data_IF_994802507970
#
_entry.id   IF_994802507970
#
_cell.length_a   1.000
_cell.length_b   1.000
_cell.length_c   1.000
_cell.angle_alpha   90.00
_cell.angle_beta   90.00
_cell.angle_gamma   90.00
#
_symmetry.space_group_name_H-M   'P 1'
#
loop_
_entity.id
_entity.type
_entity.pdbx_description
1 polymer ?
#
# COMPACT_ATOMS: atom_id res chain seq x y z
N UNK A 1 23.79 -24.32 12.79
CA UNK A 1 22.91 -23.83 13.28
C UNK A 1 21.33 -24.03 12.21
N UNK A 2 20.23 -24.35 12.74
CA UNK A 2 18.89 -24.53 12.55
C UNK A 2 18.12 -23.24 11.39
N UNK A 3 18.11 -23.20 10.12
CA UNK A 3 18.18 -21.36 9.61
C UNK A 3 17.04 -21.69 9.44
N UNK A 4 15.94 -22.28 10.54
CA UNK A 4 14.50 -21.75 10.48
C UNK A 4 14.05 -21.54 11.61
N UNK A 5 15.45 -21.17 12.65
CA UNK A 5 15.06 -20.62 13.57
C UNK A 5 14.77 -18.78 13.77
N UNK A 6 14.07 -18.55 14.11
CA UNK A 6 14.26 -16.76 14.01
C UNK A 6 15.61 -16.06 14.44
N UNK A 7 15.92 -16.16 15.33
CA UNK A 7 17.59 -15.99 15.98
C UNK A 7 18.45 -15.93 15.31
N UNK A 8 18.40 -17.10 14.68
CA UNK A 8 19.51 -17.07 13.31
C UNK A 8 19.29 -16.18 12.31
N UNK A 9 18.34 -15.67 11.89
CA UNK A 9 17.57 -14.57 10.75
C UNK A 9 18.39 -13.52 10.43
N UNK A 10 17.97 -12.75 9.44
CA UNK A 10 19.07 -11.55 9.42
C UNK A 10 18.16 -10.60 9.46
N UNK A 11 18.31 -9.39 10.04
CA UNK A 11 17.78 -8.05 10.35
C UNK A 11 17.64 -7.51 9.01
N UNK A 12 16.43 -7.03 8.56
CA UNK A 12 16.16 -5.88 7.39
C UNK A 12 16.85 -4.73 8.55
N UNK A 13 17.12 -3.55 8.18
CA UNK A 13 16.96 -2.34 8.55
C UNK A 13 15.53 -2.00 8.71
N UNK A 14 15.02 -1.21 9.81
CA UNK A 14 13.89 -0.11 9.95
C UNK A 14 14.32 1.09 11.05
N UNK A 15 13.16 1.68 11.43
CA UNK A 15 13.47 2.98 12.22
C UNK A 15 12.29 2.37 13.81
N UNK A 16 12.14 1.74 13.54
CA UNK A 16 11.45 1.31 15.06
C UNK A 16 10.56 0.23 14.89
N UNK A 17 8.59 1.08 14.72
CA UNK A 17 7.38 0.19 13.64
C UNK A 17 8.10 -0.34 12.62
N UNK A 18 7.83 -1.84 12.08
CA UNK A 18 7.94 -1.76 11.15
C UNK A 18 6.71 -2.72 10.43
N UNK A 19 6.48 -3.01 9.31
CA UNK A 19 5.18 -3.24 8.81
C UNK A 19 5.34 -3.64 6.76
N UNK A 20 4.48 -4.51 6.49
CA UNK A 20 4.54 -4.81 5.21
C UNK A 20 5.89 -4.70 4.36
N UNK A 21 6.81 -5.14 4.89
CA UNK A 21 8.45 -5.98 4.11
C UNK A 21 8.09 -6.38 2.57
N UNK A 22 8.53 -5.47 2.03
CA UNK A 22 8.50 -6.74 0.75
C UNK A 22 9.50 -6.84 0.01
N UNK A 23 10.18 -7.81 -0.46
CA UNK A 23 11.00 -8.18 -1.15
C UNK A 23 10.97 -8.05 -2.91
N UNK A 24 11.44 -7.10 -3.64
CA UNK A 24 11.60 -7.48 -5.08
C UNK A 24 13.13 -7.90 -5.17
N UNK A 25 13.05 -8.62 -6.45
CA UNK A 25 14.43 -9.18 -7.13
C UNK A 25 14.73 -8.66 -8.66
N UNK A 26 15.97 -7.39 -8.31
CA UNK A 26 16.25 -6.81 -9.49
C UNK A 26 17.33 -7.64 -10.49
N UNK A 27 16.88 -6.85 -11.51
CA UNK A 27 17.54 -7.87 -13.08
C UNK A 27 19.44 -7.82 -12.86
N UNK A 28 19.68 -6.92 -11.75
CA UNK A 28 21.41 -6.52 -11.93
C UNK A 28 21.27 -7.71 -10.62
N UNK A 29 20.46 -8.84 -9.84
CA UNK A 29 20.80 -9.28 -8.90
C UNK A 29 20.75 -8.86 -7.41
N UNK A 30 20.17 -7.53 -7.23
CA UNK A 30 20.52 -7.12 -6.22
C UNK A 30 18.94 -7.35 -5.37
N UNK A 31 18.61 -7.19 -4.04
CA UNK A 31 17.49 -7.28 -3.38
C UNK A 31 17.26 -5.61 -3.06
N UNK A 32 15.70 -5.25 -3.61
CA UNK A 32 14.92 -4.01 -3.18
C UNK A 32 14.13 -4.42 -1.95
N UNK A 33 14.29 -3.90 -0.49
CA UNK A 33 12.79 -4.15 0.09
C UNK A 33 12.47 -2.76 0.45
N UNK A 34 10.80 -2.39 0.50
CA UNK A 34 10.51 -1.65 0.46
C UNK A 34 9.44 -1.95 1.70
N UNK A 35 9.27 -1.00 2.80
CA UNK A 35 8.54 -1.13 3.80
C UNK A 35 8.09 0.39 4.40
N UNK A 36 6.66 0.10 5.33
CA UNK A 36 6.62 0.99 6.49
C UNK A 36 7.23 1.02 7.48
N UNK A 37 7.43 1.97 8.24
CA UNK A 37 8.41 2.42 9.19
C UNK A 37 7.47 3.36 9.99
N UNK A 38 8.50 3.75 11.25
CA UNK A 38 8.19 4.95 12.04
C UNK A 38 8.94 4.44 13.35
N UNK A 39 9.33 5.99 13.93
CA UNK A 39 10.09 5.77 15.55
C UNK A 39 9.21 5.36 16.26
N UNK A 40 7.87 5.37 16.23
CA UNK A 40 6.93 5.38 17.28
C UNK A 40 6.36 3.96 17.28
N UNK A 41 5.05 4.00 17.44
CA UNK A 41 4.05 3.31 16.97
C UNK A 41 2.98 2.99 15.45
N UNK A 42 2.60 1.91 15.37
CA UNK A 42 1.39 2.04 14.54
C UNK A 42 0.34 3.12 14.73
N UNK A 43 0.53 3.72 13.24
CA UNK A 43 -0.16 5.19 13.70
C UNK A 43 0.07 6.12 13.81
N UNK A 44 1.04 6.38 14.61
CA UNK A 44 1.96 7.63 15.14
C UNK A 44 2.36 8.78 14.24
N UNK A 45 2.35 9.67 14.60
CA UNK A 45 3.56 10.42 13.99
C UNK A 45 4.83 10.45 13.89
N UNK A 46 4.77 10.67 12.15
CA UNK A 46 6.34 10.14 11.77
C UNK A 46 5.97 8.71 10.89
N UNK A 47 5.31 8.06 11.04
CA UNK A 47 5.05 7.01 10.09
C UNK A 47 5.33 7.40 8.70
N UNK A 48 6.40 6.46 8.03
CA UNK A 48 6.40 6.67 6.30
C UNK A 48 7.10 5.30 5.78
N UNK A 49 7.34 5.55 4.91
CA UNK A 49 7.56 4.89 3.66
C UNK A 49 9.02 4.61 3.09
N UNK A 50 9.78 3.61 3.26
CA UNK A 50 11.15 3.43 2.87
C UNK A 50 11.30 1.78 2.39
N UNK A 51 12.66 2.53 1.11
CA UNK A 51 13.24 1.49 0.69
C UNK A 51 14.94 1.27 0.46
N UNK A 52 15.03 -0.29 1.05
CA UNK A 52 16.50 -0.54 1.36
C UNK A 52 17.01 -1.88 0.44
N UNK A 53 18.38 -1.52 0.05
CA UNK A 53 18.45 -2.38 -1.11
C UNK A 53 20.12 -3.82 -0.70
N UNK A 54 20.42 -4.94 -0.75
CA UNK A 54 20.93 -5.68 -0.52
C UNK A 54 21.44 -6.38 -1.79
N UNK A 55 22.94 -6.23 -2.27
CA UNK A 55 23.89 -6.67 -2.83
C UNK A 55 24.12 -8.13 -2.78
N UNK A 56 23.73 -8.92 -1.32
CA UNK A 56 24.30 -9.99 -1.13
C UNK A 56 23.56 -10.92 -1.25
N UNK A 57 21.85 -10.64 -1.54
CA UNK A 57 20.98 -11.58 -1.21
C UNK A 57 20.61 -11.52 0.78
N UNK A 58 20.39 -10.09 0.92
CA UNK A 58 20.11 -10.52 2.23
C UNK A 58 20.98 -10.61 3.08
N UNK A 59 21.91 -10.86 3.18
CA UNK A 59 23.22 -10.72 3.99
C UNK A 59 23.81 -9.57 4.93
N UNK A 60 23.67 -8.35 3.87
CA UNK A 60 23.89 -6.52 4.57
C UNK A 60 22.86 -6.38 3.57
N UNK A 61 22.26 -4.88 4.37
CA UNK A 61 21.48 -4.05 3.94
C UNK A 61 22.22 -2.49 3.92
N UNK A 62 21.50 -2.14 2.81
CA UNK A 62 22.22 -0.04 2.70
C UNK A 62 21.29 -0.16 3.93
N UNK A 63 21.65 1.44 4.18
CA UNK A 63 20.51 2.44 4.68
C UNK A 63 19.87 2.47 4.25
N UNK A 64 18.74 3.21 4.85
CA UNK A 64 16.92 3.77 4.74
C UNK A 64 17.25 4.60 3.39
N UNK A 65 16.50 4.33 2.67
CA UNK A 65 16.41 5.49 1.04
C UNK A 65 14.65 6.05 1.30
N UNK A 66 13.98 6.90 1.02
CA UNK A 66 13.02 7.43 1.42
C UNK A 66 12.16 7.45 0.19
N UNK A 67 11.08 6.71 0.48
CA UNK A 67 10.06 7.20 -0.44
C UNK A 67 8.85 8.05 -0.07
N UNK A 68 8.81 7.96 0.68
CA UNK A 68 8.28 9.95 2.20
C UNK A 68 9.09 9.29 3.13
N UNK A 69 9.39 10.51 3.10
CA UNK A 69 10.28 11.24 4.56
C UNK A 69 9.55 11.23 5.91
N UNK A 70 10.24 11.40 6.43
CA UNK A 70 9.70 11.01 8.13
C UNK A 70 8.60 12.30 8.39
N UNK A 71 9.50 13.42 8.17
CA UNK A 71 9.11 14.42 8.25
C UNK A 71 7.77 15.22 7.59
N UNK A 72 7.75 14.46 6.57
CA UNK A 72 6.15 14.40 5.46
C UNK A 72 4.91 14.03 6.31
N UNK A 73 3.72 13.83 5.51
CA UNK A 73 2.38 13.71 6.19
C UNK A 73 2.40 12.08 6.20
N UNK A 74 1.36 11.26 6.79
CA UNK A 74 1.91 9.85 7.00
C UNK A 74 1.60 9.59 5.78
N UNK A 75 2.45 8.21 5.24
CA UNK A 75 2.16 7.12 4.42
C UNK A 75 2.54 5.75 5.03
N UNK A 76 1.33 5.03 4.51
CA UNK A 76 1.18 3.53 4.70
C UNK A 76 0.73 3.14 4.15
N UNK A 77 0.27 1.41 4.04
CA UNK A 77 1.52 0.65 3.88
C UNK A 77 2.19 0.59 2.51
N UNK A 78 2.94 0.51 2.25
CA UNK A 78 3.82 0.23 1.12
C UNK A 78 4.00 -0.83 0.20
N UNK A 79 3.28 -1.21 -0.66
CA UNK A 79 3.74 -2.18 -1.91
C UNK A 79 4.31 -2.06 -2.93
N UNK A 80 4.64 -2.75 -2.79
CA UNK A 80 6.19 -2.68 -4.41
C UNK A 80 5.49 -3.96 -5.54
N UNK A 81 4.95 -3.33 -6.79
CA UNK A 81 5.35 -3.70 -8.51
C UNK A 81 6.47 -3.77 -9.39
N UNK A 82 7.06 -4.88 -9.85
CA UNK A 82 8.06 -4.54 -10.61
C UNK A 82 7.77 -4.60 -11.79
N UNK A 83 7.66 -3.73 -13.26
CA UNK A 83 7.83 -4.22 -14.47
C UNK A 83 8.37 -4.86 -14.97
N UNK A 84 8.13 -6.41 -15.26
CA UNK A 84 9.16 -6.93 -15.96
C UNK A 84 10.21 -6.94 -17.30
N UNK A 85 9.52 -6.01 -17.98
CA UNK A 85 10.14 -5.21 -19.64
C UNK A 85 11.20 -4.65 -19.00
N UNK A 86 11.11 -3.64 -18.14
CA UNK A 86 12.14 -2.54 -17.82
C UNK A 86 12.81 -2.44 -16.69
N UNK A 87 12.05 -3.59 -15.88
CA UNK A 87 12.97 -3.30 -14.48
C UNK A 87 12.43 -2.34 -13.12
N UNK A 88 11.00 -1.37 -13.59
CA UNK A 88 11.17 -0.15 -12.58
C UNK A 88 10.35 -0.56 -12.06
N UNK A 89 10.34 -0.57 -10.39
CA UNK A 89 10.00 -0.38 -9.41
C UNK A 89 8.64 0.75 -9.13
N UNK A 90 7.44 0.13 -8.80
CA UNK A 90 6.35 1.14 -8.71
C UNK A 90 5.96 0.85 -7.14
N UNK A 91 6.51 1.79 -6.51
CA UNK A 91 5.42 1.93 -4.54
C UNK A 91 4.18 2.45 -4.83
N UNK A 92 3.61 1.61 -4.48
CA UNK A 92 2.08 2.21 -3.69
C UNK A 92 2.19 2.00 -2.29
N UNK A 93 1.50 3.03 -2.13
CA UNK A 93 0.86 3.36 -0.57
C UNK A 93 -0.14 4.56 -0.43
N UNK A 94 -1.24 4.17 0.91
CA UNK A 94 -1.99 5.13 1.13
C UNK A 94 -1.01 6.71 1.70
N UNK A 95 -1.44 7.62 1.84
CA UNK A 95 -1.21 8.84 1.98
C UNK A 95 -2.19 10.06 2.29
N UNK A 96 -1.65 10.66 3.41
CA UNK A 96 -2.66 11.67 4.34
C UNK A 96 -2.42 13.16 3.46
N UNK A 97 -2.56 13.16 2.15
CA UNK A 97 -2.66 14.30 1.58
C UNK A 97 -2.60 15.63 2.12
N UNK A 98 -3.59 15.86 2.64
CA UNK A 98 -4.52 16.65 3.19
C UNK A 98 -4.34 17.45 4.67
N UNK A 99 -3.29 16.71 5.06
CA UNK A 99 -2.38 16.17 6.41
C UNK A 99 -2.95 16.69 7.56
N UNK A 100 -4.50 15.83 7.50
CA UNK A 100 -5.23 15.81 8.75
C UNK A 100 -4.36 15.34 9.85
N UNK A 101 -4.73 16.18 10.87
CA UNK A 101 -4.07 15.85 12.17
C UNK A 101 -4.84 14.90 13.59
N UNK A 102 -5.95 15.21 13.03
CA UNK A 102 -7.40 14.15 13.41
C UNK A 102 -8.25 14.22 12.83
N UNK A 103 -8.91 13.43 12.77
CA UNK A 103 -10.44 12.60 12.16
C UNK A 103 -11.19 11.99 13.60
N UNK A 104 -12.76 12.29 12.70
CA UNK A 104 -13.91 11.98 13.80
C UNK A 104 -14.25 10.37 13.31
N UNK A 105 -14.40 9.61 14.72
CA UNK A 105 -14.62 8.65 14.39
C UNK A 105 -16.10 8.34 14.22
N UNK A 106 -16.73 7.15 14.14
CA UNK A 106 -18.36 6.66 13.96
C UNK A 106 -19.00 7.30 15.80
N UNK A 107 -18.15 7.05 16.39
CA UNK A 107 -18.85 7.91 17.76
C UNK A 107 -17.59 8.17 18.83
N UNK A 108 -17.95 9.54 19.52
CA UNK A 108 -16.84 9.59 20.61
C UNK A 108 -16.26 10.85 19.96
N UNK A 109 -15.23 10.99 20.69
CA UNK A 109 -13.89 12.79 20.34
C UNK A 109 -12.86 12.33 19.39
N UNK A 110 -12.19 12.90 18.24
CA UNK A 110 -11.64 13.06 17.50
C UNK A 110 -10.42 12.41 17.83
N UNK A 111 -9.48 11.40 16.77
CA UNK A 111 -8.60 10.54 16.96
C UNK A 111 -7.69 11.07 16.49
N UNK A 112 -6.27 10.62 16.29
CA UNK A 112 -4.97 11.09 15.61
C UNK A 112 -4.38 10.09 14.95
N UNK A 113 -5.23 8.69 14.62
CA UNK A 113 -4.74 7.90 13.57
C UNK A 113 -5.27 8.26 12.29
N UNK A 114 -4.49 9.07 11.69
CA UNK A 114 -4.66 9.97 10.41
C UNK A 114 -3.51 8.95 9.51
N UNK A 115 -3.25 7.64 9.41
CA UNK A 115 -2.35 6.53 8.28
C UNK A 115 -3.36 5.61 7.49
N UNK A 116 -5.08 5.95 7.53
CA UNK A 116 -5.20 4.87 6.69
C UNK A 116 -6.61 5.69 6.15
N UNK A 117 -6.06 6.82 5.64
CA UNK A 117 -7.21 8.12 4.69
C UNK A 117 -6.58 8.56 3.80
N UNK A 118 -6.74 9.35 2.75
CA UNK A 118 -6.30 10.46 2.02
C UNK A 118 -6.64 9.76 0.41
N UNK A 119 -5.40 9.27 0.04
CA UNK A 119 -4.97 9.32 -1.46
C UNK A 119 -4.01 7.99 -1.77
N UNK A 120 -4.49 7.18 -2.65
CA UNK A 120 -3.73 6.12 -2.79
C UNK A 120 -2.69 6.40 -4.04
N UNK A 121 -1.73 6.74 -3.11
CA UNK A 121 -0.37 7.04 -3.89
C UNK A 121 0.78 6.29 -4.29
N UNK A 122 1.42 6.95 -5.27
CA UNK A 122 2.55 6.29 -6.13
C UNK A 122 3.44 6.60 -6.29
N UNK A 123 4.77 6.48 -5.99
CA UNK A 123 6.20 6.86 -6.84
C UNK A 123 6.82 5.58 -7.50
N UNK A 124 7.32 5.95 -8.25
CA UNK A 124 8.49 4.76 -9.31
C UNK A 124 9.89 5.30 -9.11
N UNK A 125 10.73 4.15 -9.18
CA UNK A 125 12.24 4.23 -8.94
C UNK A 125 12.59 3.18 -10.40
N UNK A 126 13.54 3.83 -10.81
CA UNK A 126 14.70 2.94 -12.16
C UNK A 126 15.95 2.86 -11.93
N UNK A 127 16.12 3.08 -10.38
CA UNK A 127 17.53 2.75 -9.93
C UNK A 127 17.46 2.03 -8.88
N UNK A 128 16.28 0.80 -9.35
CA UNK A 128 16.51 -0.12 -8.28
C UNK A 128 16.32 -0.16 -6.76
N UNK A 129 15.42 1.14 -6.52
CA UNK A 129 15.07 1.57 -5.66
C UNK A 129 16.16 2.51 -4.23
N UNK A 130 17.21 2.64 -5.29
CA UNK A 130 17.89 4.11 -4.52
C UNK A 130 17.63 5.05 -4.53
N UNK A 131 16.90 5.70 -5.54
CA UNK A 131 15.66 7.12 -5.47
C UNK A 131 14.41 6.41 -6.15
N UNK A 132 13.99 7.78 -6.14
CA UNK A 132 12.47 7.74 -6.13
C UNK A 132 11.99 8.97 -7.04
N UNK A 133 11.10 8.58 -7.97
CA UNK A 133 10.38 10.07 -8.26
C UNK A 133 10.17 11.26 -8.06
N UNK A 134 10.53 12.34 -8.16
CA UNK A 134 9.86 13.84 -7.29
C UNK A 134 8.84 13.80 -7.62
N UNK A 135 7.95 13.29 -8.08
CA UNK A 135 6.33 13.44 -8.37
C UNK A 135 6.32 12.41 -7.41
N UNK A 136 4.64 12.84 -7.23
CA UNK A 136 4.11 11.69 -6.67
C UNK A 136 2.69 11.40 -7.96
N UNK A 137 2.25 10.18 -7.91
CA UNK A 137 1.16 10.08 -8.54
C UNK A 137 -0.13 9.15 -7.85
N UNK A 138 -1.27 9.09 -8.37
CA UNK A 138 -2.52 8.78 -7.45
C UNK A 138 -3.22 7.85 -8.05
N UNK A 139 -3.41 7.34 -8.20
CA UNK A 139 -4.85 6.06 -8.26
C UNK A 139 -6.33 6.50 -8.09
N UNK A 140 -6.85 7.21 -9.02
CA UNK A 140 -8.40 7.43 -8.87
C UNK A 140 -9.32 6.43 -8.37
N UNK A 141 -8.94 6.45 -7.02
CA UNK A 141 -10.54 5.90 -6.15
C UNK A 141 -12.12 5.98 -6.37
N UNK A 142 -12.47 5.44 -7.17
CA UNK A 142 -14.03 5.63 -7.00
C UNK A 142 -14.22 5.39 -5.88
N UNK A 143 -15.30 6.70 -5.65
CA UNK A 143 -16.24 6.58 -4.25
C UNK A 143 -17.33 4.95 -4.26
N UNK A 144 -17.28 4.60 -3.48
CA UNK A 144 -17.97 3.54 -3.05
C UNK A 144 -19.35 3.80 -2.44
N UNK A 145 -20.39 3.39 -1.84
CA UNK A 145 -21.48 2.96 -1.06
C UNK A 145 -20.55 3.91 0.16
N UNK A 146 -19.60 2.53 0.68
CA UNK A 146 -19.18 2.96 1.99
C UNK A 146 -18.68 4.42 2.30
N UNK A 147 -17.92 4.93 1.39
CA UNK A 147 -16.65 5.97 1.40
C UNK A 147 -18.32 7.30 1.63
N UNK A 148 -19.30 7.30 0.57
CA UNK A 148 -20.62 8.11 0.55
C UNK A 148 -21.14 8.30 2.23
N UNK A 149 -21.37 7.00 3.13
CA UNK A 149 -21.86 6.71 4.18
C UNK A 149 -21.08 7.14 5.51
N UNK A 150 -19.66 7.51 4.99
CA UNK A 150 -19.18 7.51 6.23
C UNK A 150 -18.74 8.89 6.80
N UNK A 151 -18.02 9.27 7.89
CA UNK A 151 -18.83 10.38 8.85
C UNK A 151 -18.32 12.09 7.48
N UNK A 152 -17.63 11.41 6.60
CA UNK A 152 -17.36 13.22 5.76
C UNK A 152 -17.63 12.92 4.15
N UNK A 153 -18.65 12.21 4.00
CA UNK A 153 -19.74 11.83 3.29
C UNK A 153 -18.66 11.55 1.54
N UNK A 154 -17.65 11.00 1.87
CA UNK A 154 -16.87 10.74 0.83
C UNK A 154 -15.54 11.90 0.29
N UNK A 155 -15.68 12.88 1.08
CA UNK A 155 -14.86 13.70 1.32
C UNK A 155 -13.34 13.84 1.84
N UNK A 156 -13.30 12.77 2.81
CA UNK A 156 -11.94 11.89 3.22
C UNK A 156 -12.59 10.40 3.13
N UNK A 157 -11.74 10.01 2.42
CA UNK A 157 -11.59 8.16 1.97
C UNK A 157 -10.88 7.69 3.01
N UNK A 158 -11.73 7.05 3.50
CA UNK A 158 -10.94 6.08 4.59
C UNK A 158 -10.86 4.71 4.23
N UNK A 159 -9.24 4.66 3.79
CA UNK A 159 -8.90 2.93 3.32
C UNK A 159 -7.27 2.88 3.56
N UNK A 160 -7.09 1.49 3.83
CA UNK A 160 -5.94 1.11 3.66
C UNK A 160 -5.10 0.26 2.53
N UNK A 161 -4.10 0.53 1.70
CA UNK A 161 -3.39 -0.46 0.66
C UNK A 161 -3.00 -1.52 1.53
N UNK A 162 -3.23 -3.20 1.57
CA UNK A 162 -3.00 -4.34 2.07
C UNK A 162 -3.09 -5.17 0.84
N UNK A 163 -2.43 -6.36 0.74
CA UNK A 163 -2.03 -6.91 -0.36
C UNK A 163 -0.84 -7.56 -1.41
N UNK A 164 -0.36 -7.64 -2.21
CA UNK A 164 0.77 -8.02 -3.30
C UNK A 164 0.06 -7.66 -4.53
N UNK A 165 0.46 -6.23 -5.25
CA UNK A 165 0.16 -5.88 -6.24
C UNK A 165 1.07 -7.08 -7.06
N UNK A 166 -0.02 -7.42 -8.29
CA UNK A 166 0.41 -8.55 -9.21
C UNK A 166 -0.01 -8.29 -10.72
N UNK A 167 0.59 -8.75 -11.65
CA UNK A 167 0.11 -8.70 -13.00
C UNK A 167 -0.81 -10.15 -13.40
N UNK A 168 -1.45 -9.43 -13.89
CA UNK A 168 -2.76 -10.90 -15.04
C UNK A 168 -3.38 -10.21 -16.28
N UNK A 169 -3.13 -10.92 -17.24
CA UNK A 169 -3.71 -10.98 -18.30
C UNK A 169 -2.79 -9.26 -18.93
N UNK A 170 -1.82 -9.16 -18.70
CA UNK A 170 -0.76 -8.16 -19.83
C UNK A 170 -1.41 -6.52 -18.17
N UNK A 171 -2.38 -6.75 -17.19
CA UNK A 171 -3.02 -5.47 -16.81
C UNK A 171 -2.08 -5.67 -15.39
N UNK A 172 -2.11 -4.75 -14.63
CA UNK A 172 -1.35 -4.40 -13.57
C UNK A 172 -2.33 -4.31 -12.69
N UNK A 173 -2.45 -4.86 -10.94
CA UNK A 173 -3.85 -5.03 -10.07
C UNK A 173 -3.04 -4.56 -8.80
N UNK A 174 -3.62 -3.43 -7.72
CA UNK A 174 -3.54 -2.92 -6.80
C UNK A 174 -4.54 -3.51 -6.17
N UNK A 175 -4.19 -3.75 -4.52
CA UNK A 175 -5.55 -4.11 -4.07
C UNK A 175 -5.84 -2.82 -2.49
N UNK A 176 -7.01 -2.87 -2.51
CA UNK A 176 -7.35 -2.14 -1.13
C UNK A 176 -8.30 -2.41 -0.25
N UNK A 177 -8.49 -2.21 1.15
CA UNK A 177 -9.34 -2.09 1.75
C UNK A 177 -10.12 -0.88 1.60
N UNK A 178 -11.46 -0.38 1.73
CA UNK A 178 -11.97 0.86 2.06
C UNK A 178 -12.81 0.71 3.02
N UNK A 179 -12.81 1.89 4.01
CA UNK A 179 -13.46 1.34 5.66
C UNK A 179 -14.32 2.30 5.75
N UNK A 180 -15.37 2.59 6.48
CA UNK A 180 -16.84 3.17 6.63
C UNK A 180 -16.56 4.12 7.62
N UNK A 181 -15.61 3.62 8.74
CA UNK A 181 -15.28 4.87 9.46
C UNK A 181 -14.38 3.89 10.36
N UNK A 182 -14.01 4.94 11.85
CA UNK A 182 -13.12 4.43 12.76
C UNK A 182 -14.35 4.34 13.87
N UNK A 183 -14.30 3.15 14.35
CA UNK A 183 -14.86 2.23 15.07
C UNK A 183 -14.61 1.83 17.01
N UNK A 184 -15.56 1.26 17.51
CA UNK A 184 -14.87 0.52 18.91
C UNK A 184 -14.13 -0.48 18.51
N UNK A 185 -12.61 -0.54 18.73
CA UNK A 185 -11.49 -1.75 18.84
C UNK A 185 -10.71 -1.14 16.90
N UNK A 186 -11.38 -0.62 16.21
CA UNK A 186 -10.35 0.33 15.35
C UNK A 186 -11.26 0.46 13.89
N UNK A 187 -11.98 -0.27 13.04
CA UNK A 187 -12.54 -0.13 11.61
C UNK A 187 -13.88 -0.60 12.39
N UNK A 188 -14.98 -0.09 11.67
CA UNK A 188 -16.15 -0.38 12.39
C UNK A 188 -16.99 -0.95 10.92
N UNK A 189 -16.45 -0.42 9.82
CA UNK A 189 -17.05 -1.37 8.76
C UNK A 189 -16.37 -1.43 7.12
N UNK A 190 -15.65 -2.49 6.25
CA UNK A 190 -15.07 -1.87 5.28
C UNK A 190 -15.58 -3.24 4.32
N UNK A 191 -14.53 -3.18 2.81
CA UNK A 191 -14.95 -3.64 1.76
C UNK A 191 -13.46 -3.64 0.83
N UNK A 192 -13.63 -4.93 0.63
CA UNK A 192 -12.42 -4.64 -0.30
C UNK A 192 -12.33 -4.10 -1.98
N UNK A 193 -11.40 -3.41 -2.96
CA UNK A 193 -11.06 -3.07 -3.77
C UNK A 193 -10.35 -3.58 -5.12
N UNK A 194 -10.20 -3.98 -6.09
CA UNK A 194 -8.85 -3.42 -6.40
C UNK A 194 -9.10 -2.69 -7.29
N UNK A 195 -7.90 -2.28 -7.98
CA UNK A 195 -7.53 -0.92 -9.09
C UNK A 195 -6.25 -1.65 -10.10
N UNK A 196 -7.25 -1.69 -11.59
CA UNK A 196 -6.76 -2.34 -12.54
C UNK A 196 -6.12 -0.97 -13.47
N UNK A 197 -4.78 -1.17 -14.09
CA UNK A 197 -4.27 -0.42 -14.71
C UNK A 197 -3.68 -1.11 -16.34
N UNK A 198 -4.54 -1.08 -17.11
CA UNK A 198 -4.31 -1.71 -18.29
C UNK A 198 -3.15 -1.19 -19.35
N UNK A 199 -2.94 -0.22 -18.57
CA UNK A 199 -1.61 -0.02 -19.37
C UNK A 199 0.19 0.69 -18.33
N UNK A 200 -0.24 0.51 -17.56
CA UNK A 200 1.20 0.36 -16.36
C UNK A 200 2.66 -0.15 -17.03
N UNK A 201 1.90 -1.29 -17.40
CA UNK A 201 3.53 -2.07 -18.07
C UNK A 201 4.08 -1.22 -18.59
N UNK A 202 3.49 -1.24 -19.66
CA UNK A 202 4.01 -0.65 -21.38
C UNK A 202 4.02 1.18 -21.53
N UNK A 203 3.37 2.15 -20.28
CA UNK A 203 3.39 2.90 -20.66
C UNK A 203 4.55 3.72 -19.61
N UNK A 204 5.29 4.39 -20.03
CA UNK A 204 6.47 5.15 -19.23
C UNK A 204 6.05 6.25 -18.39
N UNK A 205 5.31 7.27 -18.78
CA UNK A 205 4.61 8.26 -18.27
C UNK A 205 3.80 7.93 -17.29
N UNK A 206 4.03 8.29 -15.63
CA UNK A 206 2.97 7.20 -14.73
C UNK A 206 1.86 8.59 -14.49
N UNK A 207 1.85 9.84 -15.60
CA UNK A 207 0.38 10.67 -15.11
C UNK A 207 -0.45 10.48 -16.19
N UNK A 208 0.42 9.06 -17.45
CA UNK A 208 -0.72 8.43 -18.24
C UNK A 208 -1.07 7.07 -18.13
N UNK A 209 -1.28 7.29 -16.79
CA UNK A 209 -1.54 5.63 -16.51
C UNK A 209 -3.44 5.41 -16.31
N UNK A 210 -3.77 4.72 -17.09
CA UNK A 210 -5.39 4.40 -16.86
C UNK A 210 -5.63 3.64 -15.68
N UNK A 211 -6.74 4.16 -14.81
CA UNK A 211 -7.16 3.12 -13.76
C UNK A 211 -8.55 2.96 -14.00
N UNK A 212 -8.94 1.83 -13.08
CA UNK A 212 -10.33 0.63 -13.51
C UNK A 212 -10.59 0.68 -11.63
N UNK A 213 -11.89 1.41 -10.79
CA UNK A 213 -11.72 0.62 -9.77
C UNK A 213 -12.59 -0.53 -9.63
N UNK A 214 -12.21 -1.84 -9.00
CA UNK A 214 -13.36 -3.09 -9.52
C UNK A 214 -13.93 -3.05 -7.69
N UNK A 215 -14.77 -4.28 -7.19
CA UNK A 215 -16.00 -4.60 -8.51
C UNK A 215 -16.58 -3.41 -9.41
N UNK A 216 -17.32 -3.35 -10.45
CA UNK A 216 -18.01 -2.61 -11.00
C UNK A 216 -19.63 -2.44 -9.90
N UNK A 217 -19.82 -0.90 -10.07
CA UNK A 217 -20.84 -0.66 -9.28
C UNK A 217 -20.58 -0.33 -7.63
N UNK A 218 -20.97 -0.07 -6.97
CA UNK A 218 -20.97 1.23 -5.71
C UNK A 218 -20.49 0.22 -4.31
N UNK A 219 -20.72 -0.90 -4.46
CA UNK A 219 -20.04 -2.03 -3.19
C UNK A 219 -19.30 -3.07 -3.71
N UNK A 220 -17.98 -2.98 -2.49
CA UNK A 220 -16.79 -3.78 -2.60
C UNK A 220 -16.95 -5.06 -2.46
N UNK A 221 -16.03 -5.78 -2.40
CA UNK A 221 -16.02 -7.37 -2.11
C UNK A 221 -16.30 -7.21 -0.48
N UNK A 222 -17.17 -8.00 -0.06
CA UNK A 222 -17.86 -8.14 1.46
C UNK A 222 -18.12 -9.74 1.75
N UNK A 223 -17.15 -9.88 3.36
CA UNK A 223 -17.13 -11.01 3.85
C UNK A 223 -18.94 -11.28 4.42
N UNK A 224 -19.02 -12.89 3.80
CA UNK A 224 -20.03 -13.50 4.08
C UNK A 224 -20.76 -13.39 5.62
N UNK A 225 -19.73 -13.27 6.46
CA UNK A 225 -20.53 -13.52 8.44
C UNK A 225 -20.18 -12.27 8.96
N UNK A 226 -20.08 -11.16 7.98
CA UNK A 226 -19.77 -10.09 8.82
C UNK A 226 -19.66 -8.34 8.26
N UNK A 227 -19.20 -7.68 8.72
CA UNK A 227 -19.17 -6.01 8.74
C UNK A 227 -17.96 -5.89 8.02
N UNK A 228 -16.75 -6.46 8.36
CA UNK A 228 -15.20 -6.29 8.28
C UNK A 228 -14.86 -7.51 7.22
N UNK A 229 -14.08 -7.45 6.74
CA UNK A 229 -14.01 -8.06 5.42
C UNK A 229 -12.36 -7.49 5.19
N UNK A 230 -11.49 -7.08 6.07
CA UNK A 230 -10.09 -6.52 6.18
C UNK A 230 -9.09 -7.11 5.28
N UNK A 231 -7.88 -6.60 4.95
CA UNK A 231 -6.51 -7.06 4.73
C UNK A 231 -7.16 -7.87 3.46
N UNK A 232 -8.08 -7.81 2.61
CA UNK A 232 -8.26 -8.71 1.55
C UNK A 232 -7.34 -8.76 0.66
N UNK A 233 -6.83 -10.07 0.19
CA UNK A 233 -5.58 -10.45 -1.59
C UNK A 233 -6.31 -11.19 -2.04
N UNK A 234 -5.75 -11.11 -3.37
CA UNK A 234 -6.37 -11.28 -4.42
C UNK A 234 -5.26 -12.34 -5.26
N UNK A 235 -5.46 -13.61 -5.64
CA UNK A 235 -4.91 -14.16 -6.18
C UNK A 235 -5.32 -14.78 -7.60
N UNK A 236 -5.01 -14.33 -8.69
CA UNK A 236 -5.14 -14.86 -9.96
C UNK A 236 -4.92 -16.07 -9.91
N UNK A 237 -5.85 -17.03 -10.62
CA UNK A 237 -6.26 -18.34 -11.40
C UNK A 237 -5.86 -18.65 -12.75
N UNK A 238 -5.31 -19.63 -12.92
CA UNK A 238 -4.95 -20.26 -13.99
C UNK A 238 -6.08 -20.31 -14.96
N UNK A 239 -7.33 -19.97 -14.84
CA UNK A 239 -8.81 -19.71 -15.90
C UNK A 239 -9.37 -18.68 -16.15
N UNK A 240 -7.85 -17.45 -15.63
CA UNK A 240 -8.20 -15.82 -15.54
C UNK A 240 -9.52 -15.46 -14.71
N UNK A 241 -9.49 -16.02 -13.97
CA UNK A 241 -10.09 -15.50 -12.71
C UNK A 241 -9.49 -15.26 -11.61
N UNK A 242 -10.01 -14.23 -10.10
CA UNK A 242 -9.46 -13.56 -9.07
C UNK A 242 -10.00 -14.28 -8.04
N UNK A 243 -8.93 -14.78 -7.15
CA UNK A 243 -10.02 -15.62 -6.16
C UNK A 243 -9.32 -14.41 -5.08
N UNK A 244 -10.41 -14.20 -3.79
CA UNK A 244 -10.19 -13.25 -3.14
C UNK A 244 -9.99 -13.88 -2.28
N UNK A 245 -8.83 -13.76 -0.79
CA UNK A 245 -9.54 -14.33 0.90
C UNK A 245 -9.85 -12.77 1.59
#
# INVERSE_FOLDING_TARGET
MDTRHIECGRIIPSEGYCDQPYIIHNSNGSWTCVMTTGQGKEGEQGQHVVSCISSDQGKTWSELYDIEPASGPEASWVMPLQVPSTGRIYAFYTYNKEKLQEVLPVDGPAIKRVDSLGTYAYRYSDDYGLSWSSERYEIPMRLFEIDRNNIYNGKVIFFWGVGKPFIHNDAAYVCATKVGGFGWGFFDTDEGALFRSENLLTEHDPAQHNWETLPDGDVGLRAPAGPIAGEMNATPMNDGSLYAT
#
